data_IF_898662234264
#
_entry.id   IF_898662234264
#
_cell.length_a   1.000
_cell.length_b   1.000
_cell.length_c   1.000
_cell.angle_alpha   90.00
_cell.angle_beta   90.00
_cell.angle_gamma   90.00
#
_symmetry.space_group_name_H-M   'P 1'
#
loop_
_entity.id
_entity.type
_entity.pdbx_description
1 polymer ?
#
# COMPACT_ATOMS: atom_id res chain seq x y z
N UNK A 1 -13.94 12.31 13.23
CA UNK A 1 -14.40 10.81 12.88
C UNK A 1 -14.61 11.15 11.41
N UNK A 2 -14.36 9.86 10.38
CA UNK A 2 -14.31 9.76 9.35
C UNK A 2 -15.83 9.67 8.44
N UNK A 3 -16.57 10.17 7.95
CA UNK A 3 -17.57 10.19 7.33
C UNK A 3 -18.30 8.67 6.62
N UNK A 4 -19.56 9.02 7.25
CA UNK A 4 -19.79 7.28 7.07
C UNK A 4 -21.18 7.30 5.85
N UNK A 5 -21.05 6.43 4.98
CA UNK A 5 -21.80 6.10 3.89
C UNK A 5 -22.54 5.17 3.43
N UNK A 6 -23.33 4.69 2.80
CA UNK A 6 -24.23 3.76 2.82
C UNK A 6 -24.18 2.87 0.98
N UNK A 7 -23.14 2.09 0.98
CA UNK A 7 -23.21 1.37 -0.15
C UNK A 7 -24.19 1.14 -0.80
N UNK A 8 -25.15 1.79 -2.14
CA UNK A 8 -25.97 1.91 -2.91
C UNK A 8 -25.89 0.85 -4.16
N UNK A 9 -24.93 0.31 -4.65
CA UNK A 9 -24.09 -0.05 -5.66
C UNK A 9 -22.98 -0.80 -5.54
N UNK A 10 -22.90 -1.67 -5.67
CA UNK A 10 -21.29 -2.62 -6.50
C UNK A 10 -21.39 -2.19 -7.95
N UNK A 11 -19.85 -2.13 -8.39
CA UNK A 11 -19.77 -1.89 -9.57
C UNK A 11 -18.83 -3.05 -9.93
N UNK A 12 -17.92 -3.12 -9.61
CA UNK A 12 -16.83 -4.24 -9.89
C UNK A 12 -15.60 -4.62 -9.22
N UNK A 13 -14.85 -5.66 -8.83
CA UNK A 13 -14.09 -6.20 -8.22
C UNK A 13 -12.73 -5.04 -9.18
N UNK A 14 -11.80 -4.91 -8.23
CA UNK A 14 -10.07 -4.87 -8.74
C UNK A 14 -9.72 -5.84 -8.14
N UNK A 15 -9.47 -6.63 -9.37
CA UNK A 15 -8.19 -7.95 -9.28
C UNK A 15 -7.10 -7.54 -9.19
N UNK A 16 -6.47 -6.81 -8.81
CA UNK A 16 -4.93 -7.20 -8.54
C UNK A 16 -4.82 -7.11 -6.90
N UNK A 17 -3.64 -7.64 -6.69
CA UNK A 17 -3.50 -8.50 -5.65
C UNK A 17 -4.72 -9.00 -4.69
N UNK A 18 -3.77 -9.91 -3.46
CA UNK A 18 -4.40 -10.40 -2.66
C UNK A 18 -6.15 -10.32 -2.09
N UNK A 19 -6.54 -8.83 -1.74
CA UNK A 19 -7.19 -8.22 -1.05
C UNK A 19 -8.60 -8.28 -1.72
N UNK A 20 -8.72 -8.30 -3.13
CA UNK A 20 -9.92 -7.85 -4.00
C UNK A 20 -10.20 -7.05 -3.65
N UNK A 21 -10.32 -5.45 -3.43
CA UNK A 21 -11.18 -4.52 -3.33
C UNK A 21 -11.92 -4.11 -4.44
N UNK A 22 -12.98 -3.95 -4.46
CA UNK A 22 -14.30 -3.18 -4.62
C UNK A 22 -14.74 -2.06 -5.54
N UNK A 23 -14.96 -1.23 -6.12
CA UNK A 23 -15.75 -0.05 -6.51
C UNK A 23 -17.05 -0.28 -6.18
N UNK A 24 -17.48 0.91 -5.46
CA UNK A 24 -18.74 0.89 -4.78
C UNK A 24 -19.63 2.11 -5.14
N UNK A 25 -20.53 2.65 -5.37
CA UNK A 25 -21.29 3.81 -5.32
C UNK A 25 -21.71 3.97 -4.22
N UNK A 26 -22.00 5.10 -3.08
CA UNK A 26 -22.66 5.25 -2.45
C UNK A 26 -23.50 6.60 -2.53
N UNK A 27 -24.54 6.66 -1.41
CA UNK A 27 -25.90 7.16 -0.99
C UNK A 27 -25.30 8.70 -1.01
N UNK A 28 -24.14 8.92 -0.90
CA UNK A 28 -23.56 10.75 -1.05
C UNK A 28 -23.40 10.90 -2.39
N UNK A 29 -23.77 10.10 -3.27
CA UNK A 29 -23.03 10.04 -4.70
C UNK A 29 -21.72 10.36 -5.27
N UNK A 30 -20.96 9.88 -4.46
CA UNK A 30 -19.49 9.32 -4.00
C UNK A 30 -19.21 7.41 -5.14
N UNK A 31 -17.97 7.53 -5.32
CA UNK A 31 -17.84 6.33 -5.97
C UNK A 31 -16.06 5.95 -4.84
N UNK A 32 -16.09 4.81 -4.43
CA UNK A 32 -14.96 4.68 -3.33
C UNK A 32 -14.55 3.46 -4.10
N UNK A 33 -13.53 3.00 -3.53
CA UNK A 33 -12.34 1.79 -3.86
C UNK A 33 -12.93 1.37 -2.24
N UNK A 34 -13.51 0.25 -1.92
CA UNK A 34 -13.87 -0.32 -0.64
C UNK A 34 -12.62 -1.59 -0.41
N UNK A 35 -12.19 -1.64 0.75
CA UNK A 35 -11.60 -2.31 1.21
C UNK A 35 -12.11 -3.39 2.34
N UNK A 36 -12.40 -4.25 2.08
CA UNK A 36 -13.34 -5.25 2.85
C UNK A 36 -12.70 -5.94 3.98
N UNK A 37 -13.46 -5.39 5.36
CA UNK A 37 -13.12 -6.64 6.44
C UNK A 37 -13.23 -7.85 6.66
N UNK A 38 -13.88 -8.42 5.71
CA UNK A 38 -13.73 -9.69 5.12
C UNK A 38 -12.90 -10.87 4.61
N UNK A 39 -11.55 -9.59 4.22
CA UNK A 39 -10.23 -9.89 3.20
C UNK A 39 -9.09 -10.84 4.15
N UNK A 40 -8.22 -11.40 3.54
CA UNK A 40 -7.04 -12.38 4.39
C UNK A 40 -6.32 -11.22 4.66
N UNK A 41 -6.18 -9.89 4.43
CA UNK A 41 -5.57 -9.37 5.18
C UNK A 41 -6.06 -8.91 6.90
N UNK A 42 -6.72 -8.83 6.64
CA UNK A 42 -7.99 -8.74 7.87
C UNK A 42 -7.89 -7.45 8.46
N UNK A 43 -8.86 -6.76 9.38
CA UNK A 43 -8.87 -5.94 10.38
C UNK A 43 -7.85 -4.17 10.25
N UNK A 44 -6.41 -5.42 10.78
CA UNK A 44 -5.23 -4.63 11.04
C UNK A 44 -4.66 -3.93 9.79
N UNK A 45 -5.11 -4.39 8.41
CA UNK A 45 -4.60 -3.78 7.50
C UNK A 45 -5.25 -2.54 6.81
N UNK A 46 -6.67 -2.20 7.40
CA UNK A 46 -7.43 -1.43 7.69
C UNK A 46 -7.19 -0.56 8.31
N UNK A 47 -6.86 -0.91 9.72
CA UNK A 47 -6.23 0.17 10.90
C UNK A 47 -5.07 1.04 10.41
N UNK A 48 -3.95 0.24 9.37
CA UNK A 48 -3.42 1.27 9.03
C UNK A 48 -3.20 1.93 7.82
N UNK A 49 -4.44 1.56 6.88
CA UNK A 49 -4.89 2.71 5.91
C UNK A 49 -5.11 3.79 6.34
N UNK A 50 -6.22 3.43 7.70
CA UNK A 50 -6.52 5.05 8.51
C UNK A 50 -5.65 5.20 9.12
N UNK A 51 -4.54 4.94 9.87
CA UNK A 51 -3.34 5.69 10.44
C UNK A 51 -2.28 5.97 9.82
N UNK A 52 -2.06 5.65 8.95
CA UNK A 52 -0.81 6.21 7.63
C UNK A 52 -1.63 7.06 6.74
N UNK A 53 -2.57 6.99 6.07
CA UNK A 53 -3.39 8.02 5.26
C UNK A 53 -3.65 9.15 5.83
N UNK A 54 -4.26 9.20 7.32
CA UNK A 54 -4.66 10.18 8.01
C UNK A 54 -3.57 11.45 8.22
N UNK A 55 -2.29 10.49 8.83
CA UNK A 55 -0.86 10.86 9.18
C UNK A 55 -0.70 11.47 7.61
N UNK A 56 -0.61 10.69 6.41
CA UNK A 56 -0.13 11.53 5.18
C UNK A 56 -0.68 13.14 5.06
N UNK A 57 -2.04 12.94 5.05
CA UNK A 57 -3.01 14.02 5.00
C UNK A 57 -2.90 15.04 5.78
N UNK A 58 -2.49 14.84 7.08
CA UNK A 58 -2.04 15.74 7.92
C UNK A 58 -0.70 16.43 7.54
N UNK A 59 0.61 15.43 7.15
CA UNK A 59 1.92 15.69 6.84
C UNK A 59 2.04 16.67 5.24
N UNK A 60 0.31 16.91 4.66
CA UNK A 60 0.76 17.55 3.74
C UNK A 60 0.82 16.41 1.99
N UNK A 61 0.85 15.24 2.51
CA UNK A 61 0.90 14.44 1.56
C UNK A 61 -0.35 13.91 0.82
N UNK A 62 0.05 13.62 -0.69
CA UNK A 62 -1.92 13.75 -1.15
C UNK A 62 -2.16 12.07 -0.93
N UNK A 63 -3.20 12.07 -0.36
CA UNK A 63 -3.82 10.72 -0.27
C UNK A 63 -5.41 10.68 -0.45
N UNK A 64 -6.22 10.06 -1.28
CA UNK A 64 -7.51 10.27 -0.87
C UNK A 64 -8.53 10.46 0.23
N UNK A 65 -9.37 10.97 -0.02
CA UNK A 65 -10.28 10.92 1.90
C UNK A 65 -10.72 9.59 2.05
N UNK A 66 -10.74 9.03 2.93
CA UNK A 66 -11.23 7.89 3.55
C UNK A 66 -12.69 8.03 4.04
N UNK A 67 -13.77 7.26 3.94
CA UNK A 67 -14.58 7.06 4.51
C UNK A 67 -15.14 5.96 5.18
N UNK A 68 -16.10 5.62 6.24
CA UNK A 68 -16.50 4.25 6.27
C UNK A 68 -18.04 4.29 5.64
N UNK A 69 -17.90 2.28 5.42
CA UNK A 69 -18.84 2.41 4.26
C UNK A 69 -19.70 1.50 4.87
N UNK A 70 -20.52 1.70 5.12
CA UNK A 70 -21.66 0.54 5.72
C UNK A 70 -22.30 -0.47 4.28
N UNK A 71 -21.85 -1.41 4.44
CA UNK A 71 -22.21 -2.37 3.17
C UNK A 71 -22.82 -3.57 3.90
N UNK A 72 -23.91 -3.74 2.43
CA UNK A 72 -25.08 -4.73 2.93
C UNK A 72 -24.42 -5.85 1.87
N UNK A 73 -23.96 -7.26 1.90
CA UNK A 73 -23.49 -7.84 0.37
C UNK A 73 -24.78 -7.98 -0.29
N UNK A 74 -26.16 -8.08 -0.26
CA UNK A 74 -27.21 -7.74 -1.13
C UNK A 74 -26.76 -6.57 -2.36
N UNK A 75 -26.25 -5.69 -2.19
CA UNK A 75 -25.53 -4.58 -3.21
C UNK A 75 -24.56 -5.38 -4.22
N UNK A 76 -24.05 -6.70 -3.64
CA UNK A 76 -23.24 -7.61 -4.91
C UNK A 76 -23.86 -8.48 -5.33
N UNK A 77 -24.82 -8.85 -5.37
CA UNK A 77 -25.18 -10.06 -5.23
C UNK A 77 -25.11 -10.67 -6.70
N UNK A 78 -25.16 -9.62 -8.00
CA UNK A 78 -24.91 -10.50 -9.30
C UNK A 78 -23.15 -10.70 -9.63
N UNK A 79 -22.44 -10.80 -8.65
CA UNK A 79 -21.10 -10.61 -8.62
C UNK A 79 -20.87 -12.63 -9.32
N UNK A 80 -20.20 -12.55 -10.36
CA UNK A 80 -20.38 -13.67 -10.62
C UNK A 80 -19.56 -14.80 -10.18
N UNK A 81 -18.28 -14.42 -9.71
CA UNK A 81 -17.27 -15.08 -9.35
C UNK A 81 -17.35 -15.76 -7.56
N UNK A 82 -17.64 -16.33 -7.19
CA UNK A 82 -17.44 -17.81 -6.42
C UNK A 82 -16.80 -17.10 -4.91
N UNK A 83 -15.65 -16.76 -5.20
CA UNK A 83 -14.48 -16.13 -4.36
C UNK A 83 -14.64 -15.34 -3.70
N UNK A 84 -15.15 -13.66 -4.54
CA UNK A 84 -15.87 -12.26 -4.28
C UNK A 84 -17.21 -12.77 -3.58
N UNK A 85 -17.72 -13.43 -3.99
CA UNK A 85 -19.17 -13.02 -3.09
C UNK A 85 -18.72 -14.13 -1.86
N UNK A 86 -18.01 -14.41 -1.74
CA UNK A 86 -17.80 -15.38 -0.18
C UNK A 86 -17.42 -14.36 0.55
N UNK A 87 -16.18 -13.30 -0.22
CA UNK A 87 -15.87 -12.02 0.27
C UNK A 87 -16.73 -11.15 0.88
N UNK A 88 -17.25 -10.66 0.09
CA UNK A 88 -18.72 -9.92 -0.09
C UNK A 88 -19.87 -10.02 1.21
N UNK A 89 -19.79 -11.20 1.35
CA UNK A 89 -20.68 -12.10 2.61
C UNK A 89 -20.73 -12.20 3.71
N UNK A 90 -18.93 -12.61 3.77
CA UNK A 90 -18.07 -11.99 5.05
C UNK A 90 -17.65 -10.97 5.57
N UNK A 91 -18.05 -9.68 4.41
CA UNK A 91 -17.77 -8.08 4.95
C UNK A 91 -18.89 -7.49 4.95
N UNK A 92 -20.31 -8.17 5.50
CA UNK A 92 -21.51 -7.19 5.64
C UNK A 92 -20.98 -6.60 7.08
N UNK A 93 -21.56 -5.19 6.86
CA UNK A 93 -21.31 -4.30 8.12
C UNK A 93 -20.16 -2.96 7.08
N UNK A 94 -19.40 -2.69 8.92
CA UNK A 94 -18.77 -1.69 8.86
C UNK A 94 -17.38 -1.99 7.61
N UNK A 95 -17.08 -1.27 6.86
CA UNK A 95 -15.44 -1.62 5.74
C UNK A 95 -14.95 -0.18 5.51
N UNK A 96 -13.39 -0.25 4.82
CA UNK A 96 -13.36 0.77 4.67
C UNK A 96 -13.66 1.69 2.69
N UNK A 97 -13.95 2.60 2.70
CA UNK A 97 -13.87 3.58 1.57
C UNK A 97 -12.62 4.11 1.48
N UNK A 98 -12.33 4.32 0.03
CA UNK A 98 -11.13 5.22 -0.13
C UNK A 98 -11.82 5.57 -1.00
N UNK A 99 -11.56 7.29 -1.59
CA UNK A 99 -12.10 7.88 -2.59
C UNK A 99 -11.37 7.38 -3.89
N UNK A 100 -12.08 7.25 -4.94
CA UNK A 100 -12.00 7.03 -5.98
C UNK A 100 -11.37 8.13 -7.16
N UNK A 101 -9.91 8.43 -7.34
CA UNK A 101 -8.98 9.09 -8.10
C UNK A 101 -10.12 8.53 -9.70
N UNK A 102 -10.75 9.87 -10.17
CA UNK A 102 -11.15 9.24 -11.62
C UNK A 102 -10.59 8.91 -12.70
N UNK A 103 -9.56 8.31 -13.49
CA UNK A 103 -8.43 8.18 -14.53
C UNK A 103 -7.44 8.15 -13.76
N UNK A 104 -7.17 8.49 -12.74
CA UNK A 104 -5.96 7.93 -12.00
C UNK A 104 -5.06 7.03 -12.66
N UNK A 105 -3.72 7.16 -12.86
CA UNK A 105 -2.76 5.93 -13.23
C UNK A 105 -2.02 5.43 -12.49
N UNK A 106 -1.58 4.34 -12.66
CA UNK A 106 -0.14 3.75 -11.75
C UNK A 106 0.84 4.57 -11.93
N UNK A 107 1.50 5.05 -10.86
CA UNK A 107 3.13 5.38 -10.79
C UNK A 107 4.13 4.55 -11.42
N UNK A 108 4.43 5.26 -12.86
CA UNK A 108 5.58 4.76 -13.39
C UNK A 108 6.94 5.35 -13.26
N UNK A 109 8.21 5.08 -13.08
CA UNK A 109 9.23 6.17 -13.57
C UNK A 109 9.30 6.64 -14.66
N UNK A 110 9.42 7.52 -14.40
CA UNK A 110 9.71 9.30 -15.68
C UNK A 110 8.10 9.57 -15.88
N UNK A 111 6.92 9.26 -15.49
CA UNK A 111 5.84 9.37 -15.71
C UNK A 111 5.26 10.92 -15.02
N UNK A 112 6.02 11.26 -14.00
CA UNK A 112 6.51 12.78 -13.90
C UNK A 112 7.90 12.76 -12.78
N UNK A 113 8.15 14.16 -13.32
CA UNK A 113 9.27 14.58 -12.51
C UNK A 113 9.09 14.83 -10.86
N UNK A 114 9.64 13.94 -9.76
CA UNK A 114 9.18 13.97 -8.29
C UNK A 114 10.25 14.95 -7.63
N UNK A 115 10.07 16.25 -7.07
CA UNK A 115 10.97 16.94 -6.39
C UNK A 115 11.62 15.77 -5.25
N UNK A 116 12.80 15.75 -5.13
CA UNK A 116 13.76 15.50 -4.20
C UNK A 116 13.36 16.00 -2.69
N UNK A 117 12.65 17.00 -2.02
CA UNK A 117 12.03 17.33 -1.08
C UNK A 117 10.61 16.19 -0.85
N UNK A 118 9.87 16.14 -2.01
CA UNK A 118 8.73 15.17 -2.51
C UNK A 118 9.12 14.07 -1.90
N UNK A 119 10.01 13.38 -2.57
CA UNK A 119 10.28 12.25 -2.55
C UNK A 119 11.03 12.18 -0.84
N UNK A 120 11.27 12.91 -0.68
CA UNK A 120 11.79 12.44 1.07
C UNK A 120 10.80 12.57 1.76
N UNK A 121 9.99 13.05 1.48
CA UNK A 121 8.58 13.74 2.69
C UNK A 121 7.41 11.77 2.27
N UNK A 122 8.02 11.22 1.33
CA UNK A 122 6.99 9.85 1.31
C UNK A 122 7.64 8.68 1.91
N UNK A 123 9.31 8.75 1.42
CA UNK A 123 10.21 7.92 1.63
C UNK A 123 10.14 8.11 3.59
N UNK A 124 10.23 9.32 4.39
CA UNK A 124 10.04 9.82 5.35
C UNK A 124 8.69 9.32 6.31
N UNK A 125 7.83 9.22 5.57
CA UNK A 125 6.33 8.61 6.15
C UNK A 125 6.34 6.92 5.91
N UNK A 126 7.03 6.49 4.82
CA UNK A 126 7.05 4.73 5.06
C UNK A 126 8.12 4.94 6.24
N UNK A 127 9.12 5.29 6.13
CA UNK A 127 10.38 4.86 7.55
C UNK A 127 9.77 5.00 8.77
N UNK A 128 8.99 6.28 9.46
CA UNK A 128 8.39 6.41 10.06
C UNK A 128 7.03 5.20 10.88
N UNK A 129 6.19 5.24 9.35
CA UNK A 129 4.95 3.84 9.76
C UNK A 129 5.61 2.63 9.72
N UNK A 130 6.97 2.15 9.23
CA UNK A 130 7.72 0.98 8.84
C UNK A 130 7.19 0.63 7.61
N UNK A 131 6.42 1.23 6.38
CA UNK A 131 5.74 0.55 5.42
C UNK A 131 6.85 0.36 4.17
N UNK A 132 7.60 -0.84 4.66
CA UNK A 132 8.53 -1.26 3.35
C UNK A 132 8.26 -1.82 1.71
N UNK A 133 6.92 -1.98 1.54
CA UNK A 133 6.24 -2.80 0.88
C UNK A 133 6.44 -1.63 -0.35
N UNK A 134 6.27 -0.37 -0.22
CA UNK A 134 6.43 0.80 -1.29
C UNK A 134 7.74 0.47 -2.21
N UNK A 135 7.61 -0.26 -2.86
CA UNK A 135 8.82 -0.36 -4.30
C UNK A 135 8.80 -0.57 -5.12
N UNK A 136 10.29 -0.11 -5.82
CA UNK A 136 9.98 -0.45 -7.36
C UNK A 136 8.85 -1.60 -8.32
N UNK A 137 8.88 -2.61 -7.78
CA UNK A 137 8.06 -3.94 -8.19
C UNK A 137 6.58 -3.30 -8.02
N UNK A 138 5.94 -2.86 -6.89
CA UNK A 138 4.59 -2.19 -6.17
C UNK A 138 5.03 -0.64 -5.85
N UNK A 139 4.68 -0.38 -6.55
CA UNK A 139 4.93 1.12 -5.81
C UNK A 139 4.04 1.94 -4.85
N UNK A 140 2.45 1.37 -5.25
CA UNK A 140 1.75 2.18 -4.56
C UNK A 140 1.59 3.58 -4.75
N UNK A 141 2.02 3.96 -5.74
CA UNK A 141 1.80 5.29 -5.97
C UNK A 141 0.72 5.55 -7.12
N UNK A 142 0.22 6.81 -7.59
CA UNK A 142 -0.85 7.15 -8.79
C UNK A 142 -0.19 8.48 -9.11
N UNK A 143 -0.52 8.56 -10.03
CA UNK A 143 -0.36 9.78 -10.66
C UNK A 143 -1.95 10.34 -11.02
N UNK A 144 -2.43 11.37 -10.70
CA UNK A 144 -3.73 12.17 -10.94
C UNK A 144 -3.58 13.58 -10.35
N UNK A 145 -4.81 14.49 -11.45
CA UNK A 145 -5.40 13.81 -12.58
C UNK A 145 -3.86 13.63 -14.19
N UNK A 146 -4.68 12.61 -14.81
CA UNK A 146 -3.69 12.69 -16.27
C UNK A 146 -3.92 13.10 -17.16
N UNK A 147 -5.62 13.47 -17.12
CA UNK A 147 -5.97 14.77 -18.01
C UNK A 147 -6.66 15.88 -17.80
N UNK A 148 -7.07 16.63 -18.63
CA UNK A 148 -7.65 17.80 -18.26
C UNK A 148 -6.32 19.13 -18.37
N UNK A 149 -6.58 20.40 -17.22
CA UNK A 149 -5.62 21.37 -17.30
C UNK A 149 -4.90 21.73 -16.30
N UNK A 150 -5.05 20.22 -15.33
CA UNK A 150 -4.24 20.47 -14.11
C UNK A 150 -3.32 19.73 -14.36
N UNK A 151 -2.18 20.02 -13.63
CA UNK A 151 -1.04 19.29 -13.48
C UNK A 151 -1.29 17.79 -12.86
N UNK A 152 -0.48 17.04 -13.25
CA UNK A 152 -0.47 15.50 -12.84
C UNK A 152 0.54 15.64 -11.45
N UNK A 153 -0.21 15.20 -10.30
CA UNK A 153 0.49 15.45 -9.02
C UNK A 153 0.58 13.55 -8.66
N UNK A 154 1.53 13.23 -7.95
CA UNK A 154 2.27 12.20 -7.13
C UNK A 154 1.12 11.98 -6.16
N UNK A 155 0.15 10.99 -5.96
CA UNK A 155 -0.73 10.44 -4.68
C UNK A 155 -0.19 8.64 -4.22
N UNK A 156 -0.53 9.11 -2.82
CA UNK A 156 0.15 7.83 -2.17
C UNK A 156 -1.39 6.55 -1.93
N UNK A 157 -1.60 5.69 -2.46
CA UNK A 157 -2.34 4.80 -1.82
C UNK A 157 -1.88 3.52 -1.05
N UNK A 158 -2.86 2.63 -0.81
CA UNK A 158 -2.57 1.12 -0.03
C UNK A 158 -1.35 1.47 0.92
N UNK A 159 -1.34 1.41 2.10
CA UNK A 159 -0.73 1.45 3.41
C UNK A 159 -1.43 0.33 3.96
N UNK A 160 -1.69 -0.72 3.98
CA UNK A 160 -2.37 -1.52 4.16
C UNK A 160 -0.66 -2.72 5.08
N UNK A 161 0.07 -3.14 4.14
CA UNK A 161 1.54 -3.73 4.85
C UNK A 161 1.84 -2.62 5.62
N UNK A 162 1.48 -1.48 6.31
CA UNK A 162 2.58 -0.68 6.96
C UNK A 162 2.18 -1.45 8.59
N UNK A 163 2.88 -0.21 9.15
CA UNK A 163 2.70 -0.19 11.05
C UNK A 163 3.39 -1.74 11.31
N UNK A 164 4.02 -2.51 10.50
CA UNK A 164 4.69 -3.82 10.68
C UNK A 164 4.63 -4.18 12.09
N UNK A 165 5.33 -3.09 13.16
CA UNK A 165 5.34 -3.78 14.27
C UNK A 165 3.51 -4.12 15.16
N UNK A 166 2.82 -3.81 14.71
CA UNK A 166 1.60 -3.97 15.30
C UNK A 166 1.34 -5.73 14.94
N UNK A 167 1.97 -6.38 14.16
CA UNK A 167 1.29 -7.64 14.21
C UNK A 167 2.05 -8.43 15.04
N UNK A 168 3.56 -8.17 16.25
CA UNK A 168 4.12 -8.30 17.28
C UNK A 168 4.44 -6.94 17.97
N UNK A 169 3.73 -6.85 19.05
CA UNK A 169 3.64 -5.69 19.92
C UNK A 169 5.17 -6.03 20.47
N UNK A 170 5.60 -4.92 21.07
CA UNK A 170 6.75 -4.86 21.77
C UNK A 170 7.73 -5.83 21.64
N UNK A 171 7.78 -6.16 19.89
CA UNK A 171 9.13 -6.81 19.11
C UNK A 171 9.83 -6.11 18.77
N UNK A 172 9.56 -4.59 18.12
CA UNK A 172 10.27 -3.51 17.71
C UNK A 172 10.70 -2.16 18.25
N UNK A 173 11.83 -2.46 18.38
CA UNK A 173 11.92 -0.91 19.24
C UNK A 173 11.80 0.35 18.43
N UNK A 174 11.25 1.21 19.05
CA UNK A 174 10.48 3.06 18.21
C UNK A 174 12.16 3.04 17.40
N UNK A 175 13.32 2.93 17.70
CA UNK A 175 14.17 3.43 17.05
C UNK A 175 14.71 2.50 15.69
N UNK A 176 14.21 1.60 15.58
CA UNK A 176 14.52 0.17 14.18
C UNK A 176 14.88 0.59 13.02
N UNK A 177 15.96 0.86 12.62
CA UNK A 177 15.87 0.43 11.23
C UNK A 177 15.51 -0.34 10.08
N UNK A 178 14.92 0.44 9.32
CA UNK A 178 14.38 -0.88 7.78
C UNK A 178 15.10 -0.58 6.74
N UNK A 179 15.31 -1.21 5.71
CA UNK A 179 16.03 -1.24 4.55
C UNK A 179 15.10 -0.87 3.53
N UNK A 180 15.18 0.22 3.41
CA UNK A 180 14.34 1.48 1.72
C UNK A 180 15.30 1.58 0.67
N UNK A 181 16.42 0.30 0.53
CA UNK A 181 17.24 0.82 -0.69
C UNK A 181 16.87 0.57 -2.04
N UNK A 182 15.44 -0.35 -1.93
CA UNK A 182 14.41 -0.60 -3.03
C UNK A 182 13.05 0.05 -3.37
N UNK A 183 12.96 1.16 -2.40
CA UNK A 183 12.35 2.26 -2.42
C UNK A 183 11.39 2.81 -3.87
N UNK A 184 10.09 2.85 -3.78
CA UNK A 184 9.84 3.27 -5.39
C UNK A 184 10.55 4.75 -5.65
N UNK A 185 10.59 5.90 -4.74
CA UNK A 185 11.37 7.08 -5.03
C UNK A 185 12.59 7.05 -4.54
N UNK A 186 13.23 6.11 -4.75
CA UNK A 186 14.67 6.17 -4.22
C UNK A 186 15.90 6.88 -5.54
N UNK A 187 15.37 6.56 -6.65
CA UNK A 187 15.85 7.40 -7.89
C UNK A 187 16.10 8.78 -7.97
N UNK A 188 15.12 9.44 -7.18
CA UNK A 188 14.51 10.82 -7.06
C UNK A 188 15.62 11.08 -6.46
N UNK A 189 16.58 10.95 -6.04
CA UNK A 189 17.66 11.54 -4.34
C UNK A 189 16.93 12.02 -3.45
N UNK A 190 15.93 11.24 -2.80
CA UNK A 190 15.38 11.62 -1.64
C UNK A 190 15.73 12.26 -0.36
N UNK A 191 15.46 14.03 -0.65
CA UNK A 191 15.86 14.76 0.44
C UNK A 191 15.34 14.22 1.98
N UNK A 192 16.18 13.41 2.66
CA UNK A 192 15.52 13.14 4.00
C UNK A 192 15.63 14.07 4.95
N UNK A 193 16.86 14.59 5.09
CA UNK A 193 17.28 15.56 5.96
C UNK A 193 16.45 17.00 6.37
N UNK A 194 15.92 17.63 4.80
CA UNK A 194 15.06 18.15 4.60
C UNK A 194 12.94 17.76 4.92
N UNK A 195 12.88 16.82 4.38
CA UNK A 195 11.89 16.04 5.13
C UNK A 195 11.64 15.71 6.73
N UNK A 196 12.78 15.31 7.11
CA UNK A 196 12.56 15.47 8.21
C UNK A 196 12.66 16.71 9.76
N UNK A 197 13.28 17.42 9.10
CA UNK A 197 13.00 19.08 9.74
C UNK A 197 11.51 19.68 9.36
N UNK A 198 10.97 19.24 8.12
CA UNK A 198 9.33 19.41 7.93
C UNK A 198 8.76 19.14 8.85
N UNK A 199 8.82 17.34 8.53
CA UNK A 199 7.85 16.36 9.40
C UNK A 199 7.59 16.27 10.66
N UNK A 200 8.92 15.70 11.09
CA UNK A 200 9.04 15.02 12.66
C UNK A 200 8.33 16.58 13.42
N UNK A 201 8.07 17.59 13.58
CA UNK A 201 7.77 18.79 14.47
C UNK A 201 6.45 18.70 14.51
N UNK A 202 5.55 17.72 13.27
CA UNK A 202 4.09 17.61 13.08
C UNK A 202 3.53 16.38 13.43
N UNK A 203 4.63 15.46 14.13
CA UNK A 203 4.02 14.29 14.49
C UNK A 203 3.74 14.14 16.26
N UNK A 204 3.07 14.80 16.69
CA UNK A 204 2.56 15.18 18.10
C UNK A 204 1.79 14.33 18.51
N UNK A 205 1.34 14.12 20.10
CA UNK A 205 0.61 13.35 20.70
C UNK A 205 -0.67 13.71 20.65
N UNK A 206 -0.94 15.05 20.30
CA UNK A 206 -2.23 15.28 20.20
C UNK A 206 -2.84 14.69 18.83
N UNK A 207 -1.70 15.63 17.62
CA UNK A 207 -2.16 14.88 16.09
C UNK A 207 -2.45 13.10 15.82
N UNK A 208 -1.39 12.32 16.88
CA UNK A 208 -1.60 10.85 17.12
C UNK A 208 -2.79 10.70 17.89
N UNK A 209 -3.02 10.90 18.43
CA UNK A 209 -4.62 11.08 19.55
C UNK A 209 -5.73 11.12 18.39
N UNK A 210 -5.48 12.28 17.80
CA UNK A 210 -6.84 12.47 16.59
C UNK A 210 -7.20 11.56 15.47
N UNK A 211 -6.01 11.02 15.26
CA UNK A 211 -5.91 10.09 14.01
C UNK A 211 -6.06 8.73 14.55
N UNK A 212 -5.83 8.05 16.12
CA UNK A 212 -6.36 6.81 16.13
C UNK A 212 -7.40 6.80 16.72
N UNK A 213 -8.00 8.04 17.21
CA UNK A 213 -9.22 8.45 17.24
C UNK A 213 -10.73 7.66 16.20
N UNK A 214 -10.08 8.01 14.76
CA UNK A 214 -10.96 7.55 13.78
C UNK A 214 -11.22 5.94 13.57
N UNK A 215 -9.97 5.35 13.92
CA UNK A 215 -10.29 4.56 14.07
C UNK A 215 -11.28 3.48 14.46
N UNK A 216 -12.26 2.20 14.06
CA UNK A 216 -13.53 2.08 14.77
C UNK A 216 -13.15 1.46 15.53
N UNK A 217 -13.55 1.23 17.00
CA UNK A 217 -13.60 0.60 18.12
C UNK A 217 -13.44 -0.99 18.12
N UNK A 218 -14.61 -1.55 16.75
CA UNK A 218 -14.79 -3.07 16.43
C UNK A 218 -13.33 -3.26 15.82
N UNK A 219 -12.44 -2.49 15.15
CA UNK A 219 -11.97 -3.09 14.39
C UNK A 219 -10.71 -3.24 15.44
N UNK A 220 -10.35 -2.92 16.80
CA UNK A 220 -9.60 -2.79 17.52
C UNK A 220 -9.53 -3.61 18.70
N UNK A 221 -11.08 -4.71 18.49
CA UNK A 221 -11.56 -5.43 19.68
C UNK A 221 -10.92 -6.60 19.78
N UNK A 222 -10.70 -7.57 20.93
CA UNK A 222 -9.96 -8.71 21.23
C UNK A 222 -8.56 -8.97 20.45
N UNK A 223 -7.71 -7.52 20.25
CA UNK A 223 -6.33 -7.22 20.19
C UNK A 223 -5.74 -8.13 21.24
N UNK A 224 -4.94 -9.62 20.51
CA UNK A 224 -3.90 -9.62 21.70
C UNK A 224 -3.15 -9.30 22.67
N UNK A 225 -3.25 -9.27 23.59
CA UNK A 225 -2.23 -8.59 24.50
C UNK A 225 -2.76 -7.32 24.71
N UNK A 226 -4.22 -7.08 25.21
CA UNK A 226 -5.00 -5.50 25.20
C UNK A 226 -6.03 -5.79 26.07
N UNK A 227 -6.41 -4.91 27.02
CA UNK A 227 -7.47 -5.40 27.86
C UNK A 227 -9.05 -4.06 27.32
N UNK A 228 -8.50 -3.57 25.97
CA UNK A 228 -9.18 -3.03 25.70
C UNK A 228 -8.79 -1.84 24.12
N UNK A 229 -9.74 -1.48 23.23
CA UNK A 229 -9.31 -0.90 22.17
C UNK A 229 -8.71 0.67 22.48
N UNK A 230 -9.12 1.45 23.61
CA UNK A 230 -8.72 2.41 23.85
C UNK A 230 -6.84 2.20 24.41
N UNK A 231 -6.73 0.81 25.12
CA UNK A 231 -5.22 0.65 25.28
C UNK A 231 -4.79 0.25 23.96
N UNK A 232 -5.22 -0.02 23.01
CA UNK A 232 -4.49 -0.40 21.80
C UNK A 232 -3.97 1.16 20.74
N UNK A 233 -5.02 1.86 21.09
CA UNK A 233 -5.10 3.49 20.70
C UNK A 233 -3.58 4.11 21.09
N UNK A 234 -3.63 3.83 22.77
CA UNK A 234 -2.62 4.31 23.35
C UNK A 234 -1.05 3.82 22.73
N UNK A 235 -1.25 2.06 22.52
CA UNK A 235 0.12 1.73 22.33
C UNK A 235 0.62 2.16 20.57
N UNK A 236 0.00 2.48 19.77
CA UNK A 236 -0.06 3.04 18.58
C UNK A 236 0.61 4.67 18.76
N UNK A 237 -0.18 4.91 19.70
CA UNK A 237 0.53 6.68 20.06
C UNK A 237 1.78 6.63 20.60
N UNK A 238 2.16 5.84 21.51
CA UNK A 238 3.29 6.06 22.27
C UNK A 238 3.84 5.37 21.29
N UNK A 239 4.05 4.23 19.85
CA UNK A 239 5.22 3.83 20.00
C UNK A 239 5.65 4.72 18.56
N UNK A 240 4.54 5.32 17.66
CA UNK A 240 4.65 6.47 16.46
C UNK A 240 5.37 7.79 16.76
N UNK A 241 5.04 7.80 18.18
CA UNK A 241 5.59 9.36 18.89
C UNK A 241 7.07 9.14 18.94
N UNK A 242 7.53 8.06 20.06
CA UNK A 242 8.78 7.35 19.92
C UNK A 242 9.76 7.50 19.04
N UNK A 243 9.10 6.34 17.67
CA UNK A 243 10.06 5.91 16.44
C UNK A 243 9.98 7.73 16.13
N UNK A 244 9.00 8.94 15.98
CA UNK A 244 9.05 10.12 15.23
C UNK A 244 10.06 10.98 16.33
N UNK A 245 10.38 11.06 17.73
CA UNK A 245 11.55 11.20 18.46
C UNK A 245 12.81 10.64 18.00
N UNK A 246 12.64 9.75 17.96
CA UNK A 246 14.06 8.91 17.15
C UNK A 246 14.59 9.21 15.94
N UNK A 247 14.23 10.00 15.26
CA UNK A 247 13.86 9.99 13.54
C UNK A 247 15.64 10.00 13.07
N UNK A 248 16.38 10.95 13.74
CA UNK A 248 17.99 10.96 13.57
C UNK A 248 18.65 9.79 13.80
N UNK A 249 17.85 8.60 14.46
CA UNK A 249 18.68 6.96 13.64
C UNK A 249 18.00 6.12 13.29
N UNK A 250 17.14 6.49 12.76
CA UNK A 250 16.42 5.50 11.83
C UNK A 250 16.24 5.99 9.86
N UNK A 251 16.32 7.26 9.71
CA UNK A 251 16.50 7.78 8.35
C UNK A 251 16.98 7.02 7.95
N UNK A 252 16.37 6.78 6.55
CA UNK A 252 17.21 6.25 5.74
C UNK A 252 18.29 7.24 4.99
N UNK A 253 19.11 6.79 4.69
CA UNK A 253 20.47 7.64 3.93
C UNK A 253 21.14 6.57 2.72
N UNK A 254 20.40 5.48 2.24
CA UNK A 254 21.14 5.06 1.23
C UNK A 254 20.15 4.73 0.10
N UNK A 255 20.04 5.36 -0.94
CA UNK A 255 19.02 4.73 -2.32
C UNK A 255 19.95 5.17 -3.39
N UNK A 256 20.43 3.23 -3.72
CA UNK A 256 21.11 2.54 -5.37
C UNK A 256 20.29 3.18 -6.19
N UNK A 257 21.65 3.78 -7.29
CA UNK A 257 20.79 4.03 -8.78
C UNK A 257 19.84 2.79 -9.06
N UNK A 258 18.97 2.94 -10.16
CA UNK A 258 18.04 1.85 -10.74
C UNK A 258 19.60 0.97 -11.43
N UNK A 259 20.28 1.50 -12.09
CA UNK A 259 21.77 0.16 -12.06
C UNK A 259 22.22 -0.58 -11.32
N UNK A 260 22.52 0.17 -10.50
CA UNK A 260 23.00 -0.57 -8.72
C UNK A 260 21.63 -1.68 -8.44
N UNK A 261 20.24 -1.41 -8.79
CA UNK A 261 19.36 -2.09 -8.01
C UNK A 261 19.48 -3.03 -9.17
N UNK A 262 19.05 -2.83 -10.49
CA UNK A 262 18.87 -4.02 -11.65
C UNK A 262 20.59 -4.86 -11.40
N UNK A 263 21.50 -4.68 -11.17
CA UNK A 263 22.57 -5.20 -11.24
C UNK A 263 22.96 -6.19 -9.65
N UNK A 264 22.11 -5.76 -8.54
CA UNK A 264 21.62 -6.63 -7.50
C UNK A 264 20.83 -7.49 -8.01
N UNK A 265 19.69 -7.33 -8.33
CA UNK A 265 19.05 -8.59 -8.70
C UNK A 265 18.93 -9.01 -9.81
N UNK A 266 19.88 -9.10 -11.11
CA UNK A 266 20.54 -10.18 -12.09
C UNK A 266 21.29 -10.90 -10.85
N UNK A 267 22.33 -10.14 -10.06
CA UNK A 267 22.69 -11.17 -9.05
C UNK A 267 21.88 -12.39 -8.19
N UNK A 268 20.85 -11.36 -7.98
CA UNK A 268 20.22 -12.66 -7.19
C UNK A 268 19.14 -13.63 -7.68
N UNK A 269 19.07 -13.28 -9.04
CA UNK A 269 18.33 -14.19 -10.04
C UNK A 269 19.48 -15.19 -10.22
N UNK A 270 20.64 -14.79 -10.64
CA UNK A 270 21.56 -15.75 -11.41
C UNK A 270 21.90 -16.35 -10.12
N UNK A 271 22.06 -16.21 -8.96
CA UNK A 271 22.13 -16.79 -7.89
C UNK A 271 21.08 -18.08 -7.47
N UNK A 272 19.53 -17.66 -7.54
CA UNK A 272 18.69 -18.03 -7.64
C UNK A 272 18.36 -19.78 -7.47
N UNK A 273 18.83 -19.09 -9.49
CA UNK A 273 18.66 -19.74 -10.52
C UNK A 273 19.77 -21.35 -10.34
N UNK A 274 20.87 -21.00 -10.06
CA UNK A 274 22.03 -21.75 -9.89
C UNK A 274 22.53 -22.68 -8.62
N UNK A 275 21.05 -22.56 -7.81
CA UNK A 275 20.64 -23.10 -6.81
C UNK A 275 19.65 -23.75 -6.81
N UNK A 276 18.93 -23.96 -8.45
CA UNK A 276 17.46 -24.67 -8.11
C UNK A 276 18.06 -25.96 -8.50
N UNK A 277 17.29 -26.91 -8.11
CA UNK A 277 17.31 -28.41 -8.83
C UNK A 277 16.99 -28.23 -10.42
N UNK A 278 17.91 -29.38 -10.82
CA UNK A 278 18.09 -28.90 -12.50
C UNK A 278 16.62 -29.36 -12.90
N UNK A 279 15.81 -29.87 -12.22
CA UNK A 279 14.46 -30.34 -12.82
C UNK A 279 13.79 -28.74 -12.85
N UNK A 280 13.88 -28.04 -12.03
CA UNK A 280 13.71 -26.61 -11.50
C UNK A 280 14.11 -25.10 -12.57
N UNK A 281 15.19 -25.90 -13.01
CA UNK A 281 16.12 -24.95 -14.08
C UNK A 281 15.31 -25.02 -15.86
N UNK A 282 15.07 -26.02 -15.77
CA UNK A 282 14.23 -26.04 -17.63
C UNK A 282 12.65 -25.42 -17.44
N UNK A 283 12.19 -25.13 -17.31
CA UNK A 283 10.30 -24.63 -16.97
C UNK A 283 10.15 -24.90 -18.89
N UNK A 284 9.64 -26.36 -18.66
CA UNK A 284 9.54 -26.35 -20.71
C UNK A 284 8.95 -25.09 -21.07
N UNK A 285 8.94 -24.38 -21.99
CA UNK A 285 7.98 -23.45 -22.58
C UNK A 285 6.80 -24.78 -23.34
N UNK A 286 5.38 -24.51 -22.28
CA UNK A 286 4.37 -25.25 -22.29
C UNK A 286 3.25 -24.35 -23.06
N UNK A 287 4.09 -23.22 -24.12
CA UNK A 287 3.09 -22.61 -24.79
C UNK A 287 3.97 -22.12 -26.20
N UNK A 288 5.28 -22.86 -26.81
CA UNK A 288 5.98 -22.98 -27.57
C UNK A 288 5.52 -23.61 -28.30
N UNK A 289 4.99 -23.49 -29.71
CA UNK A 289 4.89 -24.40 -30.54
C UNK A 289 6.40 -24.38 -30.91
N UNK A 290 6.66 -25.99 -31.06
CA UNK A 290 7.96 -26.52 -31.80
C UNK A 290 8.45 -25.59 -33.15
N UNK A 291 9.86 -24.95 -32.91
CA UNK A 291 10.66 -24.87 -34.13
C UNK A 291 10.19 -26.10 -35.52
N UNK A 292 9.57 -25.23 -36.39
CA UNK A 292 9.47 -26.50 -37.30
C UNK A 292 10.81 -25.71 -38.14
N UNK A 293 11.73 -27.22 -37.93
CA UNK A 293 13.02 -27.65 -39.00
C UNK A 293 12.40 -27.82 -40.07
N UNK A 294 12.58 -26.78 -41.03
CA UNK A 294 12.47 -26.72 -42.49
C UNK A 294 13.25 -27.49 -43.15
N UNK A 295 12.90 -28.69 -43.56
CA UNK A 295 13.88 -29.82 -43.98
C UNK A 295 13.59 -29.71 -45.96
N UNK A 296 14.77 -28.71 -46.39
CA UNK A 296 14.19 -28.91 -47.05
C UNK A 296 14.73 -30.32 -48.51
N UNK A 297 14.98 -30.79 -47.84
CA UNK A 297 15.33 -31.91 -49.03
C UNK A 297 14.56 -32.90 -49.93
N UNK A 298 13.44 -32.07 -49.87
CA UNK A 298 12.35 -32.87 -51.30
C UNK A 298 11.78 -31.57 -52.35
N UNK A 299 12.46 -31.46 -53.01
CA UNK A 299 12.38 -30.66 -54.35
C UNK A 299 13.70 -30.44 -54.94
N UNK A 300 14.14 -31.93 -55.10
CA UNK A 300 15.11 -31.97 -56.77
C UNK A 300 14.34 -32.89 -57.62
N UNK A 301 13.19 -32.28 -59.02
CA UNK A 301 13.00 -33.12 -59.82
C UNK A 301 14.30 -32.92 -60.88
#
# INVERSE_FOLDING_TARGET
>A
MLREVTAVRYVNPLRTGGSVPGVVEADDLGTYVVKFTGSAQGRKALVAEIIVGELARRLGLRFPELVLVHFDPAVGADEPHQEVQDLLHASAGLNLGMDLLPGAADFTPEAIDVDPLEAGKVVWLDALTANVDRTVHSSNLMIWPTFGVHEPKLWLIDHGAALVFHHRWGASAPDKEYDFRHHALGSYGPDMAAADADLAPLVTEEALREIVALVPGAWLADEPGFDSPDAVREAYVEHLLARARASAVWLPTCFPSRDELAAADARRAAATEKGRPAWLKRVPDLHGKPAAQQDWSTHLG
#
